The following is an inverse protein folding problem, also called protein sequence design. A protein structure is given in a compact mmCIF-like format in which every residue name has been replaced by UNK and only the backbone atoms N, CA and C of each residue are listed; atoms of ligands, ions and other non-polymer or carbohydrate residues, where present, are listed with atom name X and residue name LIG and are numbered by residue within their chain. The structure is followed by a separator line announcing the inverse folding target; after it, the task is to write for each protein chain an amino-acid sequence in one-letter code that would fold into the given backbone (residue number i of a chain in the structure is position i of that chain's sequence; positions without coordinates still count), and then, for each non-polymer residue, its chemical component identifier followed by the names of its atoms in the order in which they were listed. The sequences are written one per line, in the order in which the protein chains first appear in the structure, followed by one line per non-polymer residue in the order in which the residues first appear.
data_IF_098374662925
#
_entry.id   IF_098374662925
#
_cell.length_a   1.000
_cell.length_b   1.000
_cell.length_c   1.000
_cell.angle_alpha   90.00
_cell.angle_beta   90.00
_cell.angle_gamma   90.00
#
_symmetry.space_group_name_H-M   'P 1'
#
loop_
_entity.id
_entity.type
_entity.pdbx_description
1 polymer ?
#
# COMPACT_ATOMS: atom_id res chain seq x y z
N UNK A 1 6.15 2.55 28.99
CA UNK A 1 7.48 1.31 29.36
C UNK A 1 7.06 0.12 29.98
N UNK A 2 6.21 -0.08 30.99
CA UNK A 2 5.94 -1.02 31.79
C UNK A 2 5.40 -2.10 30.81
N UNK A 3 3.90 -1.51 29.81
CA UNK A 3 3.22 -2.98 29.14
C UNK A 3 4.06 -3.01 27.96
N UNK A 4 5.00 -2.51 27.45
CA UNK A 4 6.03 -3.47 26.66
C UNK A 4 7.04 -4.50 26.64
N UNK A 5 7.51 -4.19 28.08
CA UNK A 5 8.28 -5.50 28.76
C UNK A 5 7.19 -6.77 29.44
N UNK A 6 5.83 -6.23 29.88
CA UNK A 6 4.83 -7.44 29.87
C UNK A 6 4.47 -8.24 29.08
N UNK A 7 4.36 -7.66 27.62
CA UNK A 7 4.45 -8.34 26.59
C UNK A 7 5.24 -8.94 25.58
N UNK A 8 6.49 -8.56 25.93
CA UNK A 8 7.57 -8.98 25.25
C UNK A 8 8.07 -10.66 26.04
N UNK A 9 7.47 -10.90 27.18
CA UNK A 9 7.81 -12.02 28.08
C UNK A 9 7.52 -13.03 27.43
N UNK A 10 5.94 -13.28 27.32
CA UNK A 10 5.01 -14.40 26.69
C UNK A 10 5.89 -14.91 25.08
N UNK A 11 6.37 -13.74 24.35
CA UNK A 11 6.68 -13.87 23.03
C UNK A 11 8.23 -14.41 22.97
N UNK A 12 8.67 -14.07 23.86
CA UNK A 12 10.19 -14.85 24.33
C UNK A 12 10.18 -16.30 24.74
N UNK A 13 9.10 -16.31 25.88
CA UNK A 13 8.96 -18.09 26.04
C UNK A 13 8.35 -18.67 25.18
N UNK A 14 7.45 -18.27 24.36
CA UNK A 14 7.12 -18.86 22.80
C UNK A 14 7.75 -19.30 21.85
N UNK A 15 9.02 -18.49 21.89
CA UNK A 15 10.12 -18.94 20.53
C UNK A 15 10.93 -19.14 21.45
N UNK A 16 11.60 -19.70 22.75
CA UNK A 16 11.92 -20.42 23.58
C UNK A 16 11.59 -21.62 23.44
N UNK A 17 10.27 -22.06 23.54
CA UNK A 17 9.92 -23.55 23.63
C UNK A 17 9.67 -24.20 22.13
N UNK A 18 9.60 -23.21 21.21
CA UNK A 18 9.57 -23.85 19.67
C UNK A 18 10.94 -23.87 18.56
N UNK A 19 11.90 -23.70 19.49
CA UNK A 19 13.49 -23.72 18.79
C UNK A 19 13.23 -22.15 17.42
N UNK A 20 12.13 -21.31 17.12
CA UNK A 20 11.75 -20.33 16.35
C UNK A 20 12.67 -19.13 16.54
N UNK A 21 13.80 -19.50 17.62
CA UNK A 21 14.80 -18.36 17.43
C UNK A 21 15.65 -17.84 17.08
N UNK A 22 16.45 -18.64 16.28
CA UNK A 22 16.69 -18.39 14.78
C UNK A 22 15.91 -17.78 13.75
N UNK A 23 15.09 -17.94 13.87
CA UNK A 23 13.80 -17.23 12.64
C UNK A 23 13.37 -15.67 13.31
N UNK A 24 13.29 -15.66 14.33
CA UNK A 24 13.21 -14.58 15.10
C UNK A 24 13.43 -13.52 14.97
N UNK A 25 15.31 -14.07 15.53
CA UNK A 25 16.37 -13.40 15.03
C UNK A 25 16.72 -12.69 14.08
N UNK A 26 16.47 -13.40 12.80
CA UNK A 26 16.47 -12.77 11.46
C UNK A 26 15.58 -12.33 11.21
N UNK A 27 14.05 -12.40 11.42
CA UNK A 27 13.05 -11.40 10.95
C UNK A 27 13.67 -9.84 11.93
N UNK A 28 13.81 -10.02 13.04
CA UNK A 28 14.62 -8.61 13.72
C UNK A 28 15.85 -7.94 13.26
N UNK A 29 16.63 -8.55 12.59
CA UNK A 29 17.90 -8.33 12.63
C UNK A 29 17.84 -7.92 10.31
N UNK A 30 16.69 -8.67 10.05
CA UNK A 30 16.04 -8.11 8.11
C UNK A 30 15.74 -6.81 8.71
N UNK A 31 15.06 -6.67 9.34
CA UNK A 31 13.93 -5.30 9.92
C UNK A 31 15.02 -4.13 10.38
N UNK A 32 15.67 -4.23 10.60
CA UNK A 32 16.96 -3.41 11.19
C UNK A 32 17.60 -3.23 10.24
N UNK A 33 17.95 -3.80 9.33
CA UNK A 33 18.77 -3.78 8.25
C UNK A 33 18.05 -2.68 7.38
N UNK A 34 16.59 -3.12 6.77
CA UNK A 34 15.41 -2.74 6.12
C UNK A 34 15.14 -0.99 6.73
N UNK A 35 15.10 -0.80 7.77
CA UNK A 35 15.01 0.59 8.80
C UNK A 35 16.32 1.26 8.75
N UNK A 36 17.63 0.80 8.93
CA UNK A 36 18.95 1.22 8.71
C UNK A 36 18.75 1.59 6.99
N UNK A 37 18.06 1.06 5.87
CA UNK A 37 18.61 1.31 4.39
C UNK A 37 17.71 2.65 4.57
N UNK A 38 16.06 2.53 4.68
CA UNK A 38 15.20 3.49 4.91
C UNK A 38 15.76 5.12 5.80
N UNK A 39 16.61 4.78 6.92
CA UNK A 39 16.83 6.14 7.41
C UNK A 39 18.44 6.73 6.53
N UNK A 40 18.66 5.88 5.67
CA UNK A 40 20.14 6.70 5.02
C UNK A 40 19.16 7.53 4.27
N UNK A 41 18.23 6.70 3.20
CA UNK A 41 17.31 7.88 2.88
C UNK A 41 17.07 9.34 3.01
N UNK A 42 16.44 9.01 4.22
CA UNK A 42 15.77 10.32 4.61
C UNK A 42 16.69 11.30 5.82
N UNK A 43 18.46 11.05 5.96
CA UNK A 43 19.18 11.38 7.51
C UNK A 43 19.16 13.04 5.92
N UNK A 44 19.15 13.37 5.40
CA UNK A 44 19.41 14.77 4.90
C UNK A 44 18.80 15.80 5.35
N UNK A 45 17.05 16.30 6.25
CA UNK A 45 16.17 16.85 6.37
C UNK A 45 16.59 17.06 7.98
N UNK A 46 17.08 18.38 8.88
CA UNK A 46 17.26 18.41 10.09
C UNK A 46 16.16 18.57 11.01
N UNK A 47 15.09 17.99 10.83
CA UNK A 47 14.12 17.52 11.59
C UNK A 47 14.19 15.75 11.77
N UNK A 48 15.14 15.43 12.24
CA UNK A 48 15.43 14.04 12.08
C UNK A 48 14.26 13.22 13.19
N UNK A 49 13.54 13.72 14.31
CA UNK A 49 12.79 12.72 15.04
C UNK A 49 11.47 12.49 14.42
N UNK A 50 11.23 14.41 13.41
CA UNK A 50 9.93 13.43 13.26
C UNK A 50 9.67 12.41 11.91
N UNK A 51 11.34 12.63 11.05
CA UNK A 51 11.72 11.65 9.97
C UNK A 51 11.33 10.18 10.57
N UNK A 52 11.83 9.76 11.87
CA UNK A 52 11.97 8.89 12.25
C UNK A 52 10.55 8.18 12.60
N UNK A 53 9.78 9.23 13.33
CA UNK A 53 8.20 8.41 14.04
C UNK A 53 7.61 8.11 12.53
N UNK A 54 7.40 9.20 11.35
CA UNK A 54 6.59 8.71 10.49
C UNK A 54 7.47 7.14 9.65
N UNK A 55 8.34 7.21 9.83
CA UNK A 55 9.28 5.98 8.94
C UNK A 55 8.69 4.93 9.58
N UNK A 56 8.59 4.60 11.07
CA UNK A 56 8.25 3.56 11.71
C UNK A 56 6.76 3.53 11.76
N UNK A 57 5.91 4.55 11.62
CA UNK A 57 4.66 4.55 10.77
C UNK A 57 4.31 3.98 10.09
N UNK A 58 5.34 4.21 8.84
CA UNK A 58 4.78 3.48 7.71
C UNK A 58 5.55 1.78 7.33
N UNK A 59 6.24 1.56 8.38
CA UNK A 59 6.47 0.30 8.45
C UNK A 59 5.63 -0.77 9.58
N UNK A 60 5.27 -0.23 10.02
CA UNK A 60 3.91 -0.70 11.00
C UNK A 60 2.80 -1.23 10.53
N UNK A 61 2.64 0.13 9.66
CA UNK A 61 1.25 0.06 8.71
C UNK A 61 1.94 -1.28 7.23
N UNK A 62 3.08 -1.21 6.65
CA UNK A 62 3.15 -2.52 5.96
C UNK A 62 2.91 -3.76 6.52
N UNK A 63 3.38 -3.74 7.33
CA UNK A 63 3.24 -4.93 8.29
C UNK A 63 2.18 -5.62 8.48
N UNK A 64 0.86 -4.31 8.97
CA UNK A 64 -0.59 -4.67 9.37
C UNK A 64 -0.78 -5.30 8.12
N UNK A 65 -0.76 -4.57 7.10
CA UNK A 65 -1.32 -4.63 5.75
C UNK A 65 -0.84 -6.04 5.20
N UNK A 66 0.43 -6.91 5.47
CA UNK A 66 0.58 -7.81 5.21
C UNK A 66 -0.17 -9.24 6.08
N UNK A 67 -0.14 -8.92 6.71
CA UNK A 67 -0.87 -9.61 8.20
C UNK A 67 -2.18 -9.35 8.13
N UNK A 68 -2.88 -9.01 7.29
CA UNK A 68 -4.49 -8.61 7.06
C UNK A 68 -4.71 -9.09 5.55
N UNK A 69 -3.51 -9.23 4.71
CA UNK A 69 -3.40 -9.85 3.22
C UNK A 69 -3.19 -11.72 3.33
N UNK A 70 -3.02 -11.70 4.80
CA UNK A 70 -1.98 -12.81 5.10
C UNK A 70 -3.42 -13.57 5.74
N UNK A 71 -4.62 -13.16 6.85
CA UNK A 71 -5.58 -13.65 7.23
C UNK A 71 -6.92 -13.38 6.51
N UNK A 72 -7.01 -12.69 5.29
CA UNK A 72 -7.74 -12.67 3.83
C UNK A 72 -7.33 -13.60 2.66
N UNK A 73 -8.21 -14.62 3.25
CA UNK A 73 -8.18 -15.87 1.79
C UNK A 73 -8.30 -15.49 0.72
N UNK A 74 -8.78 -14.25 0.29
CA UNK A 74 -9.18 -14.05 -0.92
C UNK A 74 -8.24 -13.65 -1.96
N UNK A 75 -7.46 -13.64 -1.90
CA UNK A 75 -6.54 -13.22 -2.44
C UNK A 75 -4.90 -14.38 -2.64
N UNK A 76 -4.52 -15.37 -3.87
CA UNK A 76 -3.84 -16.26 -3.42
C UNK A 76 -2.99 -15.81 -4.81
N UNK A 77 -1.71 -15.88 -4.49
CA UNK A 77 -0.19 -16.16 -5.08
C UNK A 77 -0.67 -17.55 -6.42
N UNK A 78 -0.55 -17.43 -8.00
CA UNK A 78 -0.25 -18.72 -8.75
C UNK A 78 1.01 -18.85 -9.10
N UNK A 79 1.03 -17.31 -9.49
CA UNK A 79 3.00 -17.43 -10.44
C UNK A 79 3.49 -16.90 -9.81
N UNK A 80 4.48 -16.14 -10.64
CA UNK A 80 5.43 -15.32 -10.22
C UNK A 80 4.77 -14.08 -9.94
N UNK A 81 4.38 -13.35 -11.01
CA UNK A 81 4.02 -12.35 -11.10
C UNK A 81 2.33 -12.54 -11.36
N UNK A 82 1.27 -13.18 -11.01
CA UNK A 82 0.01 -13.54 -11.05
C UNK A 82 -0.80 -14.22 -9.76
N UNK A 83 -2.02 -13.35 -9.41
CA UNK A 83 -2.63 -13.25 -8.30
C UNK A 83 -3.70 -13.92 -8.40
N UNK A 84 -4.65 -14.65 -8.08
CA UNK A 84 -6.01 -14.93 -7.96
C UNK A 84 -6.93 -14.22 -7.09
N UNK A 85 -7.95 -13.20 -6.85
CA UNK A 85 -8.77 -12.47 -6.27
C UNK A 85 -9.93 -13.31 -6.31
N UNK A 86 -10.45 -13.54 -5.55
CA UNK A 86 -11.95 -14.46 -5.25
C UNK A 86 -12.76 -13.27 -4.44
N UNK A 87 -13.79 -13.57 -5.32
CA UNK A 87 -14.88 -12.49 -4.33
C UNK A 87 -16.38 -12.95 -4.33
N UNK A 88 -17.19 -12.00 -3.87
CA UNK A 88 -18.73 -12.84 -3.82
C UNK A 88 -19.72 -11.60 -4.19
N UNK A 89 -20.33 -11.82 -5.45
CA UNK A 89 -21.54 -10.99 -5.80
C UNK A 89 -22.56 -11.59 -5.90
N UNK A 90 -23.91 -10.94 -4.93
CA UNK A 90 -24.97 -11.45 -5.00
C UNK A 90 -25.05 -13.19 -4.64
N UNK A 91 -24.40 -13.22 -3.75
CA UNK A 91 -23.81 -14.86 -3.21
C UNK A 91 -23.50 -16.08 -4.26
N UNK A 92 -22.74 -15.35 -5.69
CA UNK A 92 -22.06 -16.01 -6.46
C UNK A 92 -20.53 -15.45 -6.25
N UNK A 93 -19.91 -16.78 -6.07
CA UNK A 93 -18.44 -16.74 -6.05
C UNK A 93 -17.89 -16.54 -7.92
N UNK A 94 -16.98 -15.16 -7.83
CA UNK A 94 -16.19 -15.20 -9.10
C UNK A 94 -14.67 -15.40 -8.35
N UNK A 95 -14.06 -15.15 -9.89
CA UNK A 95 -12.51 -15.00 -10.04
C UNK A 95 -11.59 -14.30 -11.22
N UNK A 96 -11.00 -13.38 -10.51
CA UNK A 96 -10.41 -12.45 -11.72
C UNK A 96 -8.60 -12.91 -11.24
N UNK A 97 -7.86 -12.85 -12.01
CA UNK A 97 -6.39 -12.86 -12.31
C UNK A 97 -6.09 -11.58 -12.51
N UNK A 98 -5.06 -11.29 -11.79
CA UNK A 98 -4.47 -9.88 -11.53
C UNK A 98 -3.07 -10.36 -11.79
N UNK A 99 -2.58 -9.27 -12.41
CA UNK A 99 -0.93 -8.95 -12.85
C UNK A 99 -0.20 -7.83 -12.15
N UNK A 100 -0.31 -7.55 -11.22
CA UNK A 100 0.39 -5.92 -10.60
C UNK A 100 1.87 -5.56 -11.65
N UNK A 101 1.79 -4.26 -11.96
CA UNK A 101 2.82 -3.90 -12.27
C UNK A 101 4.13 -3.62 -11.61
N UNK A 102 5.08 -3.73 -11.95
CA UNK A 102 6.51 -3.91 -11.46
C UNK A 102 6.88 -2.32 -11.68
N UNK A 103 7.74 -1.45 -10.19
CA UNK A 103 8.06 -0.18 -10.58
C UNK A 103 7.31 0.85 -10.13
N UNK A 104 8.01 2.22 -9.82
CA UNK A 104 7.40 3.25 -9.21
C UNK A 104 6.13 3.78 -9.74
N UNK A 105 4.71 3.91 -9.12
CA UNK A 105 3.92 5.02 -9.60
C UNK A 105 4.21 5.89 -10.45
N UNK A 106 3.57 5.82 -11.85
CA UNK A 106 3.79 7.13 -12.45
C UNK A 106 2.86 8.35 -11.96
N UNK A 107 2.31 8.41 -11.12
CA UNK A 107 1.24 8.76 -10.52
C UNK A 107 1.87 9.23 -9.43
N UNK A 108 1.77 10.71 -9.18
CA UNK A 108 2.49 11.43 -7.85
C UNK A 108 1.41 12.07 -7.08
N UNK A 109 0.62 12.83 -7.77
CA UNK A 109 -0.80 13.58 -6.96
C UNK A 109 -2.17 13.31 -7.62
N UNK A 110 -3.15 13.22 -7.00
CA UNK A 110 -4.78 13.41 -7.77
C UNK A 110 -5.18 14.38 -6.56
N UNK A 111 -5.89 15.33 -7.73
CA UNK A 111 -6.56 16.73 -7.03
C UNK A 111 -7.90 17.07 -7.37
N UNK A 112 -8.52 17.52 -6.98
CA UNK A 112 -9.86 17.86 -6.66
C UNK A 112 -10.11 19.38 -7.31
N UNK A 113 -10.98 19.84 -7.53
CA UNK A 113 -11.48 21.15 -7.64
C UNK A 113 -10.75 22.06 -6.89
N UNK A 114 -10.72 21.78 -5.65
CA UNK A 114 -10.67 22.76 -4.45
C UNK A 114 -8.97 22.29 -3.97
N UNK A 115 -8.36 21.69 -4.99
CA UNK A 115 -7.23 21.30 -4.88
C UNK A 115 -6.73 20.14 -3.58
N UNK A 116 -7.52 19.57 -3.12
CA UNK A 116 -7.48 18.61 -2.41
C UNK A 116 -6.96 17.60 -2.51
N UNK A 117 -5.89 17.17 -2.29
CA UNK A 117 -5.21 15.62 -2.79
C UNK A 117 -6.09 14.52 -2.00
N UNK A 118 -6.80 13.91 -3.11
CA UNK A 118 -7.82 12.83 -2.96
C UNK A 118 -7.43 11.43 -4.24
N UNK A 119 -5.62 11.28 -3.70
CA UNK A 119 -4.84 10.48 -4.56
C UNK A 119 -5.36 8.58 -3.91
N UNK A 120 -5.68 9.05 -2.25
CA UNK A 120 -5.98 7.50 -1.32
C UNK A 120 -7.43 7.05 -2.13
N UNK A 121 -8.51 8.23 -2.31
CA UNK A 121 -9.63 7.57 -2.44
C UNK A 121 -9.78 6.90 -3.95
N UNK A 122 -8.98 8.03 -5.04
CA UNK A 122 -9.59 7.35 -6.51
C UNK A 122 -8.17 5.87 -7.10
N UNK A 123 -6.50 6.34 -5.89
CA UNK A 123 -5.93 5.02 -6.65
C UNK A 123 -6.23 3.40 -6.79
N UNK A 124 -6.80 3.00 -5.93
CA UNK A 124 -7.76 1.95 -5.40
C UNK A 124 -8.60 1.68 -6.86
N UNK A 125 -9.04 2.68 -7.33
CA UNK A 125 -9.78 1.97 -8.56
C UNK A 125 -9.57 2.05 -9.67
N UNK A 126 -8.14 2.43 -9.81
CA UNK A 126 -7.54 2.45 -11.16
C UNK A 126 -6.61 0.82 -11.40
N UNK A 127 -6.74 0.23 -10.18
CA UNK A 127 -5.89 -1.56 -10.31
C UNK A 127 -4.58 -0.99 -10.49
N UNK A 128 -3.78 -2.53 -10.42
CA UNK A 128 -2.62 -2.35 -10.77
C UNK A 128 -2.00 -2.22 -12.38
N UNK A 129 -2.81 -1.95 -13.02
CA UNK A 129 -2.13 -1.47 -14.27
C UNK A 129 -2.55 -0.15 -14.66
N UNK A 130 -3.62 0.77 -13.53
CA UNK A 130 -3.43 2.22 -13.90
C UNK A 130 -4.66 2.27 -15.19
N UNK A 131 -5.71 1.08 -15.36
CA UNK A 131 -6.74 0.83 -16.57
C UNK A 131 -7.83 1.35 -15.98
N UNK A 132 -8.08 1.57 -14.72
CA UNK A 132 -9.75 1.18 -14.45
C UNK A 132 -10.63 0.52 -15.21
N UNK A 133 -9.84 -0.83 -14.89
CA UNK A 133 -10.19 -2.37 -15.15
C UNK A 133 -11.01 -2.21 -16.45
N UNK A 134 -10.93 -1.10 -17.56
CA UNK A 134 -11.09 -1.13 -18.90
C UNK A 134 -12.61 -0.41 -18.88
N UNK A 135 -12.90 -0.14 -17.55
CA UNK A 135 -14.46 0.49 -17.68
C UNK A 135 -14.09 2.25 -17.51
N UNK A 136 -14.81 3.14 -18.47
CA UNK A 136 -14.88 4.35 -18.67
C UNK A 136 -15.42 4.97 -17.20
N UNK A 137 -14.60 5.48 -16.80
CA UNK A 137 -14.52 6.46 -15.30
C UNK A 137 -14.63 7.94 -15.79
N UNK A 138 -15.35 8.83 -15.08
CA UNK A 138 -15.46 10.28 -15.52
C UNK A 138 -15.44 10.51 -14.10
N UNK A 139 -15.06 12.08 -13.49
CA UNK A 139 -15.17 12.63 -12.43
C UNK A 139 -16.01 12.41 -11.54
N UNK A 140 -17.47 12.38 -12.75
CA UNK A 140 -19.02 12.51 -11.82
C UNK A 140 -18.93 11.07 -11.36
N UNK A 141 -18.04 9.99 -11.92
CA UNK A 141 -18.36 8.76 -10.50
C UNK A 141 -17.94 8.83 -9.16
N UNK A 142 -17.16 10.40 -8.91
CA UNK A 142 -16.40 10.17 -7.66
C UNK A 142 -17.02 11.46 -7.40
N UNK A 143 -18.06 11.88 -7.58
CA UNK A 143 -19.18 13.24 -7.31
C UNK A 143 -17.89 14.72 -7.33
N UNK A 144 -17.37 14.26 -8.19
CA UNK A 144 -15.84 15.27 -8.28
C UNK A 144 -16.33 16.23 -9.34
N UNK A 145 -16.04 18.00 -9.49
CA UNK A 145 -16.22 18.81 -10.89
C UNK A 145 -15.28 18.57 -12.34
N UNK A 146 -14.08 18.27 -11.71
CA UNK A 146 -12.82 17.92 -12.35
C UNK A 146 -11.87 17.25 -11.56
N UNK A 147 -10.78 16.60 -12.10
CA UNK A 147 -9.92 15.33 -11.37
C UNK A 147 -8.75 15.83 -12.20
N UNK A 148 -7.84 15.94 -11.53
CA UNK A 148 -6.38 16.60 -11.93
C UNK A 148 -4.90 15.30 -11.32
N UNK A 149 -4.81 15.44 -12.75
CA UNK A 149 -3.14 13.78 -12.48
C UNK A 149 -2.43 14.75 -12.40
N UNK A 150 -1.21 14.47 -11.37
CA UNK A 150 -0.34 14.89 -11.87
C UNK A 150 1.24 13.72 -11.57
N UNK A 151 1.62 13.71 -12.96
CA UNK A 151 2.55 12.83 -13.26
C UNK A 151 4.34 12.86 -12.96
N UNK A 152 5.38 11.74 -12.40
CA UNK A 152 6.44 12.04 -12.17
C UNK A 152 7.23 12.93 -13.11
N UNK A 153 6.67 12.91 -14.36
CA UNK A 153 7.23 14.00 -15.59
C UNK A 153 6.87 15.56 -14.96
N UNK A 154 6.20 15.81 -14.08
CA UNK A 154 5.74 17.32 -14.10
C UNK A 154 4.46 17.33 -15.27
N UNK A 155 4.30 16.42 -16.00
CA UNK A 155 2.69 16.66 -16.74
C UNK A 155 1.34 16.48 -15.96
N UNK A 156 0.54 17.92 -16.05
CA UNK A 156 -0.77 17.69 -15.51
C UNK A 156 -1.52 17.15 -16.12
N UNK A 157 -2.79 16.41 -16.42
CA UNK A 157 -3.78 16.55 -16.72
C UNK A 157 -5.32 16.26 -16.08
N UNK A 158 -6.20 17.25 -16.82
CA UNK A 158 -7.49 17.66 -15.92
C UNK A 158 -8.22 17.13 -17.05
N UNK A 159 -8.84 16.42 -16.04
CA UNK A 159 -10.27 15.93 -17.04
C UNK A 159 -11.81 16.35 -16.11
N UNK A 160 -12.39 17.28 -16.88
CA UNK A 160 -13.42 17.62 -16.00
C UNK A 160 -15.03 16.48 -16.29
N UNK A 161 -15.98 17.01 -15.64
CA UNK A 161 -17.10 16.13 -14.74
C UNK A 161 -17.67 14.74 -16.12
N UNK A 162 -17.82 15.36 -17.47
CA UNK A 162 -17.79 14.73 -18.19
C UNK A 162 -17.04 13.52 -18.89
N UNK A 163 -15.75 14.42 -18.83
CA UNK A 163 -14.84 13.82 -19.85
C UNK A 163 -14.30 12.24 -19.13
N UNK A 164 -14.22 11.35 -20.23
CA UNK A 164 -13.55 9.96 -20.08
C UNK A 164 -12.18 10.12 -19.43
N UNK A 165 -11.75 9.59 -18.01
CA UNK A 165 -10.71 9.55 -18.11
C UNK A 165 -9.60 8.53 -18.37
N UNK A 166 -8.78 9.32 -19.40
CA UNK A 166 -7.68 8.02 -20.05
C UNK A 166 -6.59 8.29 -19.55
N UNK A 167 -6.05 6.97 -19.30
CA UNK A 167 -4.77 7.36 -18.44
C UNK A 167 -3.52 6.40 -18.86
#
# INVERSE_FOLDING_TARGET
MIYIVLLSIPVLLYLGTTGKFTHFKNEIVNTYQDWKSLNRLVASNPNTRFVYLESIKIVFNAKYLKFTQYLNNSSKKIDKKTYLVTYYIEGKQYKMLVKPKKGPNPILKILDENEIDITQEILPYMGPNLNWHNYPVTPDFFNKKNISFEYNNQNKLTFNYTDIIKT
#
